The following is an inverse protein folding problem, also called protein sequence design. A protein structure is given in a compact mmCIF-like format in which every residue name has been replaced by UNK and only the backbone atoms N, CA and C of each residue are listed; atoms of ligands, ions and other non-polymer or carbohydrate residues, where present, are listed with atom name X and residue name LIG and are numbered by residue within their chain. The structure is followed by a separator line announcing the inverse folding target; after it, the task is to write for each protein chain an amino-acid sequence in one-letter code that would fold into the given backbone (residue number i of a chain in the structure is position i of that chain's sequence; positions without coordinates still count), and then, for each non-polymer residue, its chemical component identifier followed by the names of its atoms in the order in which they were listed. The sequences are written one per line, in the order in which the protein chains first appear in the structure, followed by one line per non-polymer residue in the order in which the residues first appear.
data_IF_411407988441
#
_entry.id   IF_411407988441
#
_cell.length_a   1.000
_cell.length_b   1.000
_cell.length_c   1.000
_cell.angle_alpha   90.00
_cell.angle_beta   90.00
_cell.angle_gamma   90.00
#
_symmetry.space_group_name_H-M   'P 1'
#
loop_
_entity.id
_entity.type
_entity.pdbx_description
1 polymer ?
#
# COMPACT_ATOMS: atom_id res chain seq x y z
N UNK A 1 59.87 -50.69 -16.57
CA UNK A 1 60.11 -48.44 -16.62
C UNK A 1 58.92 -47.80 -17.06
N UNK A 2 57.54 -47.81 -16.18
CA UNK A 2 56.29 -47.36 -16.50
C UNK A 2 55.80 -46.00 -15.75
N UNK A 3 56.41 -45.38 -16.32
CA UNK A 3 55.76 -43.52 -15.79
C UNK A 3 54.50 -43.40 -16.19
N UNK A 4 53.80 -43.09 -15.03
CA UNK A 4 52.42 -42.96 -15.01
C UNK A 4 52.34 -41.51 -15.05
N UNK A 5 51.74 -40.29 -15.63
CA UNK A 5 51.35 -39.64 -15.40
C UNK A 5 50.23 -39.07 -14.67
N UNK A 6 50.24 -38.23 -13.47
CA UNK A 6 49.19 -38.32 -12.82
C UNK A 6 48.76 -36.45 -13.19
N UNK A 7 47.56 -36.37 -14.01
CA UNK A 7 46.77 -35.66 -13.95
C UNK A 7 46.02 -35.37 -13.30
N UNK A 8 46.28 -34.14 -12.46
CA UNK A 8 45.48 -33.37 -11.25
C UNK A 8 44.21 -32.40 -12.01
N UNK A 9 42.96 -32.72 -12.21
CA UNK A 9 41.81 -31.82 -12.27
C UNK A 9 41.97 -31.00 -11.17
N UNK A 10 41.77 -29.57 -11.46
CA UNK A 10 41.79 -28.59 -10.32
C UNK A 10 39.93 -27.98 -10.94
N UNK A 11 39.05 -28.82 -9.80
CA UNK A 11 37.59 -28.43 -9.97
C UNK A 11 37.93 -26.44 -9.28
N UNK A 12 37.49 -25.91 -9.76
CA UNK A 12 37.33 -24.43 -9.62
C UNK A 12 35.73 -24.53 -9.12
N UNK A 13 35.54 -24.95 -7.92
CA UNK A 13 34.65 -24.31 -6.97
C UNK A 13 34.27 -23.08 -7.31
N UNK A 14 33.37 -22.82 -8.01
CA UNK A 14 32.76 -21.24 -8.12
C UNK A 14 31.66 -20.98 -7.03
N UNK A 15 31.72 -20.63 -5.92
CA UNK A 15 31.18 -20.62 -4.63
C UNK A 15 30.29 -19.22 -5.42
N UNK A 16 28.98 -19.53 -5.75
CA UNK A 16 28.16 -18.67 -6.22
C UNK A 16 27.22 -18.10 -4.43
N UNK A 17 27.41 -17.21 -3.90
CA UNK A 17 26.90 -17.10 -3.02
C UNK A 17 25.53 -16.43 -3.35
N UNK A 18 24.82 -17.66 -3.14
CA UNK A 18 23.09 -17.40 -2.96
C UNK A 18 23.47 -16.57 -1.59
N UNK A 19 22.85 -15.25 -1.54
CA UNK A 19 22.12 -14.59 -0.88
C UNK A 19 21.08 -14.77 -0.65
N UNK A 20 20.68 -15.96 0.77
CA UNK A 20 19.63 -16.40 1.15
C UNK A 20 18.41 -15.59 1.69
N UNK A 21 17.50 -15.37 0.71
CA UNK A 21 16.73 -14.31 0.92
C UNK A 21 15.25 -15.46 1.04
N UNK A 22 15.36 -16.34 1.75
CA UNK A 22 14.37 -17.12 2.52
C UNK A 22 13.09 -16.67 3.68
N UNK A 23 13.57 -15.54 3.85
CA UNK A 23 12.36 -14.84 4.61
C UNK A 23 11.30 -14.44 3.96
N UNK A 24 10.05 -14.97 3.38
CA UNK A 24 8.93 -14.16 2.93
C UNK A 24 7.62 -13.69 4.42
N UNK A 25 7.42 -12.44 3.34
CA UNK A 25 6.58 -11.25 4.27
C UNK A 25 5.98 -12.11 5.60
N UNK A 26 5.86 -12.12 6.93
CA UNK A 26 4.49 -12.15 7.34
C UNK A 26 3.38 -12.10 6.81
N UNK A 27 2.33 -12.71 7.16
CA UNK A 27 1.09 -12.28 6.70
C UNK A 27 0.09 -11.95 8.29
N UNK A 28 -1.34 -11.04 8.01
CA UNK A 28 -2.09 -10.62 8.49
C UNK A 28 -3.60 -10.66 8.10
N UNK A 29 -4.54 -11.20 8.85
CA UNK A 29 -5.94 -11.45 8.52
C UNK A 29 -6.30 -10.35 8.09
N UNK A 30 -7.42 -10.45 6.70
CA UNK A 30 -7.75 -9.38 6.20
C UNK A 30 -9.61 -9.89 6.65
N UNK A 31 -9.85 -10.69 5.44
CA UNK A 31 -11.21 -10.75 5.74
C UNK A 31 -11.64 -12.20 5.33
N UNK A 32 -13.21 -13.23 5.80
CA UNK A 32 -13.35 -14.04 4.69
C UNK A 32 -12.02 -15.18 4.66
N UNK A 33 -11.28 -15.57 5.30
CA UNK A 33 -9.92 -16.66 5.40
C UNK A 33 -8.87 -16.03 4.66
N UNK A 34 -9.14 -14.66 4.15
CA UNK A 34 -7.88 -14.27 3.50
C UNK A 34 -6.80 -13.19 4.32
N UNK A 35 -5.62 -13.80 4.07
CA UNK A 35 -4.26 -13.43 4.33
C UNK A 35 -3.81 -12.42 3.59
N UNK A 36 -3.41 -11.18 4.01
CA UNK A 36 -2.71 -10.11 3.18
C UNK A 36 -1.35 -10.30 4.02
N UNK A 37 -0.49 -9.89 2.94
CA UNK A 37 1.33 -9.48 3.22
C UNK A 37 1.36 -8.07 4.08
N UNK A 38 2.21 -8.12 5.27
CA UNK A 38 1.88 -6.76 5.60
C UNK A 38 2.16 -6.21 5.73
N UNK A 39 3.26 -5.89 4.19
CA UNK A 39 3.25 -5.11 3.35
C UNK A 39 2.60 -5.02 1.90
N UNK A 40 1.88 -3.68 1.14
CA UNK A 40 1.30 -3.66 -0.35
C UNK A 40 2.23 -3.38 -0.94
N UNK A 41 1.98 -3.49 -2.89
CA UNK A 41 2.85 -2.79 -3.49
C UNK A 41 2.27 -2.01 -4.26
N UNK A 42 2.25 -0.21 -3.76
CA UNK A 42 1.16 0.39 -4.60
C UNK A 42 1.41 1.05 -6.11
N UNK A 43 0.83 1.05 -6.75
CA UNK A 43 0.57 1.57 -8.25
C UNK A 43 1.62 2.28 -8.39
N UNK A 44 1.70 3.39 -8.09
CA UNK A 44 2.52 4.66 -7.98
C UNK A 44 4.13 3.62 -8.48
N UNK A 45 4.74 2.97 -7.52
CA UNK A 45 6.17 2.55 -7.27
C UNK A 45 6.50 2.36 -9.04
N UNK A 46 5.50 1.52 -9.53
CA UNK A 46 6.04 1.40 -11.00
C UNK A 46 5.81 2.10 -12.14
N UNK A 47 5.70 3.47 -11.94
CA UNK A 47 4.98 4.20 -12.65
C UNK A 47 6.33 5.20 -13.13
N UNK A 48 6.67 5.32 -14.26
CA UNK A 48 7.51 6.17 -15.10
C UNK A 48 8.73 4.78 -15.88
N UNK A 49 8.45 3.81 -14.85
CA UNK A 49 9.31 2.73 -15.54
C UNK A 49 8.80 2.19 -16.42
N UNK A 50 10.04 1.42 -17.32
CA UNK A 50 9.68 0.66 -18.78
C UNK A 50 8.82 -0.96 -18.42
N UNK A 51 7.70 -1.38 -19.07
CA UNK A 51 7.25 -2.34 -18.63
C UNK A 51 8.25 -3.22 -17.96
N UNK A 52 8.90 -3.88 -18.55
CA UNK A 52 9.97 -4.50 -18.41
C UNK A 52 10.43 -4.80 -16.75
N UNK A 53 10.63 -3.53 -16.76
CA UNK A 53 11.27 -3.08 -15.27
C UNK A 53 10.00 -3.05 -14.13
N UNK A 54 8.76 -2.60 -14.52
CA UNK A 54 7.41 -2.99 -13.67
C UNK A 54 7.38 -4.50 -12.94
N UNK A 55 7.39 -5.05 -14.29
CA UNK A 55 6.92 -6.88 -14.78
C UNK A 55 8.40 -7.19 -13.65
N UNK A 56 9.47 -7.14 -13.61
CA UNK A 56 10.43 -7.30 -13.00
C UNK A 56 10.53 -6.77 -11.64
N UNK A 57 10.13 -5.80 -10.83
CA UNK A 57 9.72 -5.25 -9.88
C UNK A 57 8.53 -5.99 -8.99
N UNK A 58 7.30 -6.33 -10.29
CA UNK A 58 5.98 -6.72 -9.21
C UNK A 58 6.86 -8.44 -9.41
N UNK A 59 7.14 -9.35 -10.10
CA UNK A 59 8.05 -10.36 -9.51
C UNK A 59 8.84 -10.48 -8.43
N UNK A 60 9.61 -10.02 -8.14
CA UNK A 60 10.54 -9.42 -7.25
C UNK A 60 9.60 -9.45 -5.84
N UNK A 61 8.58 -8.37 -5.62
CA UNK A 61 7.68 -8.43 -4.50
C UNK A 61 7.18 -9.56 -4.31
N UNK A 62 6.50 -10.49 -5.31
CA UNK A 62 5.75 -11.45 -5.57
C UNK A 62 6.27 -12.32 -4.73
N UNK A 63 7.74 -13.00 -5.19
CA UNK A 63 8.65 -13.93 -4.96
C UNK A 63 9.25 -13.91 -2.78
N UNK A 64 8.69 -12.43 -2.71
CA UNK A 64 9.52 -12.14 -1.24
C UNK A 64 8.34 -12.18 -0.74
N UNK A 65 6.83 -12.45 -1.03
CA UNK A 65 5.82 -12.94 -0.66
C UNK A 65 4.57 -11.46 -0.25
N UNK A 66 4.76 -10.12 -1.39
CA UNK A 66 3.90 -9.66 -0.96
C UNK A 66 2.78 -10.43 -1.93
N UNK A 67 1.90 -10.36 -1.81
CA UNK A 67 0.25 -10.70 -2.39
C UNK A 67 -0.77 -9.36 -2.56
N UNK A 68 -0.50 -8.02 -1.52
CA UNK A 68 -1.28 -7.30 -1.76
C UNK A 68 -1.19 -6.12 -2.89
N UNK A 69 -1.63 -5.85 -3.91
CA UNK A 69 -1.25 -4.78 -4.79
C UNK A 69 -2.56 -4.20 -4.54
N UNK A 70 -2.09 -2.30 -4.80
CA UNK A 70 -3.19 -1.44 -4.14
C UNK A 70 -3.01 -0.27 -5.79
N UNK A 71 -3.90 -0.24 -6.16
CA UNK A 71 -4.28 0.93 -7.42
C UNK A 71 -4.85 1.82 -7.15
N UNK A 72 -4.96 2.70 -8.30
CA UNK A 72 -5.97 3.92 -8.88
C UNK A 72 -5.94 4.18 -9.91
N UNK A 73 -7.30 4.55 -10.58
CA UNK A 73 -7.25 4.75 -11.93
C UNK A 73 -6.69 6.84 -12.26
N UNK A 74 -6.24 7.14 -11.04
CA UNK A 74 -5.69 9.05 -10.94
C UNK A 74 -4.01 8.44 -10.96
N UNK A 75 -3.33 7.06 -10.74
CA UNK A 75 -2.10 7.29 -10.23
C UNK A 75 -1.50 7.36 -11.91
N UNK A 76 -0.72 8.56 -12.23
CA UNK A 76 -0.49 8.63 -13.15
C UNK A 76 -1.07 8.33 -14.90
N UNK A 77 -2.42 8.89 -14.31
CA UNK A 77 -3.04 8.85 -15.72
C UNK A 77 -3.88 7.68 -16.18
N UNK A 78 -3.79 6.71 -15.61
CA UNK A 78 -4.00 4.94 -14.88
C UNK A 78 -2.71 4.49 -15.81
N UNK A 79 -1.69 5.15 -15.92
CA UNK A 79 0.05 4.67 -16.71
C UNK A 79 0.04 3.38 -15.05
N UNK A 80 -0.77 3.40 -13.89
CA UNK A 80 -0.47 1.92 -12.62
C UNK A 80 -1.09 1.40 -13.06
N UNK A 81 -2.19 1.36 -13.66
CA UNK A 81 -2.99 0.17 -14.03
C UNK A 81 -2.91 -0.46 -15.31
N UNK A 82 -2.41 0.39 -16.08
CA UNK A 82 -1.61 -0.79 -17.71
C UNK A 82 -0.66 -1.40 -16.96
N UNK A 83 0.39 -1.11 -16.82
CA UNK A 83 1.62 -1.62 -16.10
C UNK A 83 1.51 -2.73 -14.94
N UNK A 84 0.48 -2.63 -13.98
CA UNK A 84 0.50 -3.55 -13.10
C UNK A 84 -0.61 -4.72 -13.02
N UNK A 85 -1.38 -4.29 -14.46
CA UNK A 85 -2.12 -5.37 -14.92
C UNK A 85 -1.43 -6.69 -16.13
N UNK A 86 -0.42 -5.98 -17.26
CA UNK A 86 0.40 -6.97 -17.57
C UNK A 86 1.39 -7.53 -16.38
N UNK A 87 1.76 -7.12 -15.39
CA UNK A 87 3.07 -7.54 -14.83
C UNK A 87 2.30 -8.66 -13.90
N UNK A 88 0.91 -8.41 -13.36
CA UNK A 88 0.38 -9.67 -12.71
C UNK A 88 -0.54 -10.39 -13.36
N UNK A 89 -0.45 -10.49 -14.53
CA UNK A 89 -0.92 -11.71 -15.48
C UNK A 89 -0.53 -13.09 -14.73
N UNK A 90 0.63 -13.52 -14.68
CA UNK A 90 1.04 -14.57 -14.06
C UNK A 90 0.65 -14.75 -12.47
N UNK A 91 0.55 -13.89 -12.24
CA UNK A 91 -0.17 -13.98 -10.84
C UNK A 91 -1.50 -13.71 -10.15
N UNK A 92 -2.03 -13.22 -10.69
CA UNK A 92 -3.79 -12.79 -10.75
C UNK A 92 -4.63 -13.76 -10.26
N UNK A 93 -4.41 -14.90 -10.30
CA UNK A 93 -5.20 -15.42 -9.51
C UNK A 93 -4.63 -15.69 -7.87
N UNK A 94 -3.40 -15.34 -7.38
CA UNK A 94 -2.76 -15.94 -6.18
C UNK A 94 -2.36 -14.52 -5.89
N UNK A 95 -2.81 -13.38 -5.93
CA UNK A 95 -2.31 -12.11 -5.53
C UNK A 95 -4.04 -11.41 -5.49
N UNK A 96 -4.00 -10.81 -4.43
CA UNK A 96 -4.83 -9.99 -4.15
C UNK A 96 -4.92 -8.06 -4.43
N UNK A 97 -5.73 -8.04 -5.61
CA UNK A 97 -5.67 -6.74 -6.57
C UNK A 97 -6.97 -5.76 -5.11
N UNK A 98 -6.16 -4.50 -5.44
CA UNK A 98 -7.46 -3.37 -4.62
C UNK A 98 -7.14 -2.45 -5.98
N UNK A 99 -8.31 -1.86 -6.00
CA UNK A 99 -9.12 -0.69 -6.85
C UNK A 99 -9.39 0.50 -6.68
N UNK A 100 -9.69 1.67 -7.00
CA UNK A 100 -10.49 3.11 -6.44
C UNK A 100 -10.81 3.81 -7.76
N UNK A 101 -11.80 4.42 -6.98
CA UNK A 101 -12.49 5.43 -8.01
C UNK A 101 -12.45 7.02 -6.97
N UNK A 102 -12.68 8.23 -7.81
CA UNK A 102 -12.38 8.88 -7.63
C UNK A 102 -14.12 9.51 -7.68
N UNK A 103 -14.64 8.66 -8.50
CA UNK A 103 -16.13 9.72 -8.86
C UNK A 103 -17.04 8.96 -7.32
N UNK A 104 -17.83 10.01 -7.38
CA UNK A 104 -18.81 9.85 -6.49
C UNK A 104 -20.52 9.66 -6.89
N UNK A 105 -20.62 9.51 -8.24
CA UNK A 105 -21.77 9.64 -8.46
C UNK A 105 -21.64 7.73 -9.22
N UNK A 106 -22.83 7.14 -9.38
CA UNK A 106 -23.29 5.21 -9.65
C UNK A 106 -22.38 5.22 -11.21
N UNK A 107 -22.60 6.47 -11.95
CA UNK A 107 -21.97 6.06 -13.87
C UNK A 107 -20.72 6.24 -13.91
N UNK A 108 -20.57 7.27 -12.91
CA UNK A 108 -18.62 7.68 -13.19
C UNK A 108 -18.02 6.72 -12.14
N UNK A 109 -18.49 5.95 -10.92
CA UNK A 109 -17.56 4.98 -10.36
C UNK A 109 -17.67 3.48 -11.24
N UNK A 110 -18.93 3.35 -12.46
CA UNK A 110 -19.46 2.16 -13.34
C UNK A 110 -18.44 2.58 -14.26
N UNK A 111 -18.23 3.10 -14.77
CA UNK A 111 -17.35 3.79 -16.02
C UNK A 111 -15.93 3.66 -16.00
N UNK A 112 -15.57 3.91 -14.66
CA UNK A 112 -13.67 4.01 -13.63
C UNK A 112 -13.76 2.04 -14.11
N UNK A 113 -14.48 1.64 -13.10
CA UNK A 113 -14.45 0.06 -12.76
C UNK A 113 -14.36 -0.62 -14.29
N UNK A 114 -15.19 -0.80 -14.84
CA UNK A 114 -14.99 -1.53 -16.07
C UNK A 114 -13.37 -0.95 -17.42
N UNK A 115 -13.47 0.40 -17.12
CA UNK A 115 -12.28 0.89 -17.78
C UNK A 115 -11.22 0.03 -17.11
N UNK A 116 -10.86 0.44 -15.89
CA UNK A 116 -9.70 -0.64 -14.85
C UNK A 116 -10.06 -2.46 -15.03
N UNK A 117 -10.95 -3.04 -15.02
CA UNK A 117 -11.07 -4.41 -15.46
C UNK A 117 -10.37 -4.34 -16.91
N UNK A 118 -10.84 -3.81 -17.57
CA UNK A 118 -9.79 -3.74 -19.08
C UNK A 118 -8.15 -3.64 -18.60
N UNK A 119 -7.81 -2.61 -18.31
CA UNK A 119 -6.57 -2.50 -17.86
C UNK A 119 -5.64 -3.36 -17.14
N UNK A 120 -6.39 -4.24 -16.30
CA UNK A 120 -6.21 -5.13 -15.31
C UNK A 120 -6.03 -6.04 -16.15
N UNK A 121 -6.70 -6.32 -17.42
CA UNK A 121 -6.82 -8.24 -17.92
C UNK A 121 -7.61 -8.71 -16.90
N UNK A 122 -8.36 -8.76 -16.24
CA UNK A 122 -9.08 -9.30 -15.17
C UNK A 122 -10.46 -9.12 -15.53
N UNK A 123 -11.44 -10.25 -14.85
CA UNK A 123 -12.71 -10.02 -14.80
C UNK A 123 -13.51 -9.41 -13.32
N UNK A 124 -12.20 -8.96 -12.23
CA UNK A 124 -13.03 -8.96 -11.12
C UNK A 124 -12.29 -8.39 -10.61
N UNK A 125 -11.74 -7.40 -9.19
CA UNK A 125 -10.83 -6.65 -8.22
C UNK A 125 -11.20 -7.50 -7.07
N UNK A 126 -10.56 -7.91 -6.00
CA UNK A 126 -10.44 -8.50 -5.05
C UNK A 126 -11.56 -7.34 -4.04
N UNK A 127 -10.86 -5.77 -4.12
CA UNK A 127 -11.01 -4.77 -3.19
C UNK A 127 -11.43 -3.73 -4.09
N UNK A 128 -12.48 -2.93 -3.72
CA UNK A 128 -12.81 -1.71 -4.72
C UNK A 128 -13.62 -0.50 -3.58
N UNK A 129 -12.86 0.86 -3.85
CA UNK A 129 -12.75 1.68 -2.31
C UNK A 129 -13.15 2.93 -3.04
N UNK A 130 -14.12 3.61 -2.67
CA UNK A 130 -14.29 5.30 -2.59
C UNK A 130 -12.61 5.84 -2.42
N UNK A 131 -12.07 6.42 -3.08
CA UNK A 131 -11.11 7.20 -3.44
C UNK A 131 -10.40 8.54 -2.29
N UNK A 132 -10.15 8.71 -1.33
CA UNK A 132 -9.40 9.81 -0.79
C UNK A 132 -10.81 10.90 -0.24
N UNK A 133 -11.19 9.95 0.60
CA UNK A 133 -12.87 10.61 1.12
C UNK A 133 -12.13 11.42 2.08
N UNK A 134 -12.65 12.98 1.92
CA UNK A 134 -11.77 14.12 2.05
C UNK A 134 -13.03 15.21 2.82
N UNK A 135 -14.04 14.91 3.03
CA UNK A 135 -15.25 16.13 3.26
C UNK A 135 -16.59 15.12 3.53
N UNK A 136 -17.04 15.74 4.42
CA UNK A 136 -18.45 15.42 4.49
C UNK A 136 -19.55 15.50 2.59
N UNK A 137 -18.90 15.99 2.06
CA UNK A 137 -19.56 16.25 1.19
C UNK A 137 -19.31 15.39 -0.28
N UNK A 138 -18.18 14.67 0.06
CA UNK A 138 -17.64 13.47 -0.57
C UNK A 138 -18.66 12.09 -0.60
N UNK A 139 -19.17 12.15 1.21
CA UNK A 139 -19.84 11.12 1.80
C UNK A 139 -21.60 11.32 1.38
N UNK A 140 -21.78 12.58 1.31
CA UNK A 140 -23.15 12.74 1.14
C UNK A 140 -23.19 12.52 -0.44
N UNK A 141 -22.27 13.00 -1.42
CA UNK A 141 -22.29 12.43 -2.98
C UNK A 141 -22.59 11.15 -2.78
N UNK A 142 -21.51 10.51 -1.97
CA UNK A 142 -21.33 8.59 -2.21
C UNK A 142 -23.21 8.22 -1.92
N UNK A 143 -23.40 8.11 -0.60
CA UNK A 143 -24.76 8.11 -0.22
C UNK A 143 -25.75 8.45 -0.66
N UNK A 144 -25.69 9.46 -1.93
CA UNK A 144 -27.15 10.17 -2.75
C UNK A 144 -27.54 8.87 -3.36
N UNK A 145 -28.79 9.24 -3.59
CA UNK A 145 -29.42 8.68 -5.08
C UNK A 145 -29.04 8.58 -6.29
N UNK A 146 -28.04 7.35 -6.84
CA UNK A 146 -27.18 7.79 -7.99
C UNK A 146 -25.89 7.67 -7.44
N UNK A 147 -26.00 7.62 -6.06
CA UNK A 147 -24.04 7.68 -6.11
C UNK A 147 -23.78 6.57 -5.73
N UNK A 148 -22.45 7.21 -5.69
CA UNK A 148 -21.23 5.70 -6.09
C UNK A 148 -21.63 4.54 -5.38
N UNK A 149 -22.31 4.33 -3.87
CA UNK A 149 -22.40 3.46 -3.16
C UNK A 149 -23.38 2.48 -4.17
N UNK A 150 -24.13 2.65 -4.68
CA UNK A 150 -25.01 1.80 -5.80
C UNK A 150 -24.18 0.66 -6.58
N UNK A 151 -23.15 1.38 -6.86
CA UNK A 151 -22.24 0.25 -7.69
C UNK A 151 -21.32 0.03 -7.56
N UNK A 152 -20.87 0.61 -6.40
CA UNK A 152 -20.16 -0.62 -5.19
C UNK A 152 -21.16 -1.61 -4.89
N UNK A 153 -22.17 -1.87 -4.67
CA UNK A 153 -22.82 -2.95 -3.53
C UNK A 153 -23.35 -3.84 -5.66
N UNK A 154 -23.81 -3.08 -6.64
CA UNK A 154 -24.06 -3.85 -7.77
C UNK A 154 -22.73 -4.32 -8.09
N UNK A 155 -21.95 -4.11 -8.46
CA UNK A 155 -20.57 -4.84 -8.58
C UNK A 155 -20.31 -5.77 -7.74
N UNK A 156 -20.59 -5.49 -6.59
CA UNK A 156 -20.32 -6.81 -5.45
C UNK A 156 -20.98 -7.78 -5.86
N UNK A 157 -22.55 -7.50 -6.52
CA UNK A 157 -23.22 -8.63 -6.68
C UNK A 157 -23.42 -9.51 -7.85
N UNK A 158 -22.48 -8.34 -9.08
CA UNK A 158 -22.37 -9.11 -10.29
C UNK A 158 -20.53 -10.19 -10.33
N UNK A 159 -19.91 -10.19 -9.13
CA UNK A 159 -18.73 -10.52 -9.00
C UNK A 159 -17.70 -9.68 -9.61
N UNK A 160 -17.98 -8.69 -10.07
CA UNK A 160 -16.68 -7.96 -10.51
C UNK A 160 -16.05 -7.12 -9.49
N UNK A 161 -16.70 -7.27 -7.97
CA UNK A 161 -15.95 -6.48 -6.81
C UNK A 161 -16.10 -7.77 -5.65
N UNK A 162 -15.06 -8.08 -4.87
CA UNK A 162 -15.36 -9.03 -3.67
C UNK A 162 -15.71 -8.57 -2.81
N UNK A 163 -15.02 -7.59 -2.06
CA UNK A 163 -14.89 -6.88 -1.15
C UNK A 163 -15.22 -5.01 -1.70
N UNK A 164 -15.76 -4.25 -0.64
CA UNK A 164 -15.62 -3.04 -1.13
C UNK A 164 -15.29 -1.91 0.28
N UNK A 165 -14.98 -0.86 0.21
CA UNK A 165 -13.97 -0.17 0.85
C UNK A 165 -13.82 1.12 0.73
N UNK A 166 -12.77 1.99 1.67
CA UNK A 166 -12.51 2.88 1.00
C UNK A 166 -11.45 3.77 1.56
N UNK A 167 -10.68 4.85 1.29
CA UNK A 167 -9.66 5.93 1.55
C UNK A 167 -9.88 6.78 2.19
N UNK A 168 -9.13 7.18 3.46
CA UNK A 168 -9.88 8.22 4.62
C UNK A 168 -8.97 9.56 4.40
N UNK A 169 -9.12 10.17 4.22
CA UNK A 169 -8.14 11.55 4.39
C UNK A 169 -8.58 12.58 5.13
N UNK A 170 -9.51 12.59 5.64
CA UNK A 170 -10.34 13.07 6.47
C UNK A 170 -11.24 12.13 7.86
N UNK A 171 -11.08 12.49 9.36
CA UNK A 171 -11.55 12.09 10.23
C UNK A 171 -12.88 11.69 10.33
N UNK A 172 -13.80 13.17 10.34
CA UNK A 172 -15.21 12.96 10.71
C UNK A 172 -16.11 12.30 9.35
N UNK A 173 -15.61 12.29 8.09
CA UNK A 173 -16.15 12.00 6.61
C UNK A 173 -15.74 10.64 6.93
N UNK A 174 -14.77 9.64 7.48
CA UNK A 174 -14.42 8.24 7.61
C UNK A 174 -15.46 7.68 8.80
N UNK A 175 -15.42 8.50 9.23
CA UNK A 175 -16.21 7.95 10.64
C UNK A 175 -17.88 7.75 10.53
N UNK A 176 -18.48 8.87 9.74
CA UNK A 176 -19.96 9.15 9.16
C UNK A 176 -19.62 7.84 7.87
N UNK A 177 -18.81 7.81 7.06
CA UNK A 177 -19.24 6.32 5.87
C UNK A 177 -19.40 5.42 6.85
N UNK A 178 -18.23 4.97 7.55
CA UNK A 178 -18.37 3.51 8.32
C UNK A 178 -20.17 3.14 8.77
N UNK A 179 -20.52 4.26 9.67
CA UNK A 179 -21.80 4.57 10.24
C UNK A 179 -22.70 4.18 8.82
N UNK A 180 -22.53 4.80 7.86
CA UNK A 180 -23.83 4.70 6.78
C UNK A 180 -23.66 3.67 5.94
N UNK A 181 -22.18 2.79 6.06
CA UNK A 181 -22.64 1.84 4.83
C UNK A 181 -21.65 0.47 5.61
N UNK A 182 -22.21 -0.58 5.13
CA UNK A 182 -21.11 -1.94 5.25
C UNK A 182 -20.05 -1.87 4.83
N UNK A 183 -18.94 -1.49 4.80
CA UNK A 183 -17.38 -1.98 4.63
C UNK A 183 -17.01 -3.09 5.13
N UNK A 184 -15.68 -3.29 3.86
CA UNK A 184 -15.19 -4.64 4.36
C UNK A 184 -13.37 -3.63 4.96
N UNK A 185 -13.03 -2.71 4.59
CA UNK A 185 -11.87 -2.30 4.95
C UNK A 185 -11.87 -0.74 4.96
N UNK A 186 -11.21 0.12 5.93
CA UNK A 186 -10.80 1.40 5.50
C UNK A 186 -9.27 1.14 5.20
N UNK A 187 -8.53 2.38 4.56
CA UNK A 187 -7.45 2.72 4.59
C UNK A 187 -6.68 4.24 4.52
N UNK A 188 -6.53 4.20 5.47
CA UNK A 188 -5.92 6.02 5.79
C UNK A 188 -4.45 5.60 6.42
N UNK A 189 -4.09 7.24 6.50
CA UNK A 189 -3.00 7.45 6.84
C UNK A 189 -2.70 6.84 8.75
N UNK A 190 -1.49 6.08 8.62
CA UNK A 190 -0.86 5.69 9.55
C UNK A 190 0.67 5.53 9.48
N UNK A 191 0.85 6.65 10.60
CA UNK A 191 2.63 7.21 10.57
C UNK A 191 3.02 8.10 11.97
N UNK A 192 3.97 8.12 12.14
CA UNK A 192 4.02 8.91 13.71
C UNK A 192 3.86 10.03 13.91
N UNK A 193 3.80 11.03 12.47
CA UNK A 193 3.88 12.29 12.31
C UNK A 193 1.89 12.59 12.15
N UNK A 194 1.74 11.93 11.50
CA UNK A 194 0.09 12.13 10.89
C UNK A 194 -0.67 11.87 12.71
N UNK A 195 -0.26 10.47 13.41
CA UNK A 195 -0.60 10.09 14.74
C UNK A 195 -0.63 10.88 15.79
N UNK A 196 0.90 11.72 16.47
CA UNK A 196 1.13 12.09 17.22
C UNK A 196 1.11 13.55 17.14
N UNK A 197 1.24 14.48 15.80
CA UNK A 197 1.06 15.79 15.63
C UNK A 197 -0.42 16.12 15.35
N UNK A 198 -0.86 15.71 14.45
CA UNK A 198 -1.83 15.70 13.71
C UNK A 198 -3.41 14.94 14.49
N UNK A 199 -3.21 13.73 15.34
CA UNK A 199 -4.22 13.87 16.04
C UNK A 199 -4.90 13.08 14.73
N UNK A 200 -4.44 12.29 13.99
CA UNK A 200 -5.25 11.68 12.56
C UNK A 200 -5.03 9.83 12.78
N UNK A 201 -6.15 9.43 12.90
CA UNK A 201 -5.86 7.71 12.73
C UNK A 201 -6.17 7.01 13.91
N UNK A 202 -5.99 7.32 14.98
CA UNK A 202 -7.05 6.65 16.29
C UNK A 202 -8.08 6.28 16.51
N UNK A 203 -8.73 7.50 16.12
CA UNK A 203 -10.39 7.21 16.04
C UNK A 203 -10.92 6.70 14.61
N UNK A 204 -10.77 6.69 13.31
CA UNK A 204 -10.73 5.97 12.35
C UNK A 204 -10.42 4.18 12.65
N UNK A 205 -8.71 3.94 13.38
CA UNK A 205 -8.61 2.54 13.60
C UNK A 205 -10.11 2.33 14.69
N UNK A 206 -10.09 2.80 15.77
CA UNK A 206 -10.65 2.28 16.85
C UNK A 206 -12.23 1.70 16.47
N UNK A 207 -12.77 2.61 15.50
CA UNK A 207 -14.07 2.72 14.87
C UNK A 207 -14.07 1.29 13.57
N UNK A 208 -13.26 1.09 13.51
CA UNK A 208 -13.44 0.14 12.08
C UNK A 208 -12.59 -1.17 12.83
N UNK A 209 -11.88 -1.42 14.02
CA UNK A 209 -12.08 -2.49 14.46
C UNK A 209 -13.14 -2.71 15.17
N UNK A 210 -13.91 -1.59 15.80
CA UNK A 210 -15.19 -2.21 16.15
C UNK A 210 -16.35 -2.70 15.97
N UNK A 211 -16.32 -2.28 14.52
CA UNK A 211 -16.84 -2.98 13.18
C UNK A 211 -16.22 -3.95 12.20
N UNK A 212 -15.10 -4.29 13.13
CA UNK A 212 -14.43 -5.51 12.28
C UNK A 212 -13.77 -5.29 11.10
N UNK A 213 -13.90 -4.36 10.71
CA UNK A 213 -13.29 -3.61 9.47
C UNK A 213 -11.77 -4.66 9.22
N UNK A 214 -11.26 -4.40 8.31
CA UNK A 214 -9.86 -4.56 8.05
C UNK A 214 -9.23 -3.26 7.69
N UNK A 215 -7.90 -2.75 8.22
CA UNK A 215 -7.23 -1.37 8.67
C UNK A 215 -6.29 -1.78 7.82
N UNK A 216 -6.21 -1.09 6.52
CA UNK A 216 -4.81 -0.49 6.08
C UNK A 216 -4.42 0.57 6.25
N UNK A 217 -2.89 0.80 6.06
CA UNK A 217 -2.16 1.83 6.61
C UNK A 217 -1.77 2.64 5.18
N UNK A 218 -2.24 3.52 5.37
CA UNK A 218 -1.57 4.61 4.11
C UNK A 218 -0.07 5.27 4.57
N UNK A 219 0.85 5.48 3.77
CA UNK A 219 1.88 6.61 4.16
C UNK A 219 2.79 6.45 5.10
N UNK A 220 3.06 4.54 5.69
CA UNK A 220 3.87 4.74 6.43
C UNK A 220 5.19 4.86 6.79
N UNK A 221 5.93 5.32 5.94
CA UNK A 221 6.87 6.05 6.15
C UNK A 221 7.09 7.60 5.46
N UNK A 222 5.52 7.80 5.87
CA UNK A 222 5.76 9.67 5.80
C UNK A 222 6.54 10.72 6.59
N UNK A 223 7.35 11.05 6.45
CA UNK A 223 8.33 12.41 7.65
C UNK A 223 7.00 13.46 7.64
N UNK A 224 7.08 14.45 6.74
CA UNK A 224 6.28 15.60 6.53
C UNK A 224 5.92 16.14 5.25
N UNK A 225 5.38 17.43 5.22
CA UNK A 225 5.22 18.20 4.01
C UNK A 225 7.16 18.45 3.38
N UNK A 226 7.49 18.42 2.36
CA UNK A 226 7.96 19.02 1.51
C UNK A 226 8.07 20.14 1.93
N UNK A 227 9.38 20.83 2.23
CA UNK A 227 9.71 22.80 2.78
C UNK A 227 9.06 23.25 1.59
N UNK A 228 8.31 24.36 2.31
CA UNK A 228 7.90 25.57 1.25
C UNK A 228 8.29 25.73 0.20
N UNK A 229 7.53 25.97 -1.19
CA UNK A 229 8.58 26.87 -2.12
C UNK A 229 9.31 25.25 -2.91
N UNK A 230 9.42 24.50 -2.74
CA UNK A 230 10.23 23.56 -3.16
C UNK A 230 9.45 23.11 -4.59
N UNK A 231 10.27 22.85 -5.55
CA UNK A 231 9.49 22.47 -6.73
C UNK A 231 9.56 20.84 -7.10
N UNK A 232 8.66 20.12 -7.44
CA UNK A 232 8.32 18.52 -7.28
C UNK A 232 9.72 18.45 -8.54
N UNK A 233 10.51 18.96 -9.10
CA UNK A 233 11.69 18.56 -10.15
C UNK A 233 12.75 18.69 -9.06
N UNK A 234 13.15 19.50 -7.69
CA UNK A 234 13.83 19.60 -6.77
C UNK A 234 13.99 18.41 -5.83
N UNK A 235 12.80 17.42 -5.67
CA UNK A 235 12.18 16.75 -4.96
C UNK A 235 13.16 15.27 -5.05
N UNK A 236 13.82 15.09 -3.49
CA UNK A 236 14.89 13.88 -3.69
C UNK A 236 13.48 12.52 -4.20
N UNK A 237 12.47 12.27 -3.76
CA UNK A 237 11.68 11.64 -4.11
C UNK A 237 10.64 12.01 -5.22
N UNK A 238 10.30 12.38 -6.59
CA UNK A 238 9.78 13.29 -7.17
C UNK A 238 8.02 12.79 -7.06
N UNK A 239 7.99 11.05 -7.22
CA UNK A 239 6.63 10.55 -7.20
C UNK A 239 5.89 10.49 -5.65
N UNK A 240 6.57 11.55 -4.51
CA UNK A 240 6.19 11.52 -3.36
C UNK A 240 5.78 12.88 -3.22
N UNK A 241 4.84 13.13 -2.99
CA UNK A 241 3.85 14.51 -2.77
C UNK A 241 4.38 14.94 -1.33
N UNK A 242 4.64 13.80 -0.59
CA UNK A 242 5.02 14.32 0.68
C UNK A 242 6.59 14.09 1.21
N UNK A 243 7.62 14.66 2.02
CA UNK A 243 8.80 13.97 2.20
C UNK A 243 8.54 12.47 3.01
N UNK A 244 9.07 11.68 2.04
CA UNK A 244 9.25 10.29 3.18
C UNK A 244 10.71 10.24 3.65
N UNK A 245 10.33 9.17 4.67
CA UNK A 245 11.72 8.82 5.48
C UNK A 245 12.74 7.44 4.55
N UNK A 246 13.63 7.78 4.52
CA UNK A 246 14.81 7.59 3.76
C UNK A 246 15.93 7.07 4.55
N UNK A 247 16.10 7.88 5.81
CA UNK A 247 17.14 6.95 6.60
C UNK A 247 16.80 5.66 7.12
N UNK A 248 17.71 4.86 6.78
CA UNK A 248 17.54 3.60 7.39
C UNK A 248 16.92 2.84 8.86
N UNK A 249 17.47 3.47 9.69
CA UNK A 249 16.92 3.20 11.06
C UNK A 249 16.03 3.93 11.77
N UNK A 250 15.45 5.14 11.29
CA UNK A 250 14.59 6.27 11.56
C UNK A 250 13.41 5.32 10.69
N UNK A 251 13.56 5.22 9.22
CA UNK A 251 12.63 4.02 8.72
C UNK A 251 12.01 2.67 9.57
N UNK A 252 12.86 2.21 9.58
CA UNK A 252 12.74 1.18 10.69
C UNK A 252 11.23 0.74 12.03
N UNK A 253 12.15 2.23 12.44
CA UNK A 253 11.36 2.41 13.67
C UNK A 253 9.86 3.09 13.19
N UNK A 254 9.73 3.60 12.05
CA UNK A 254 8.58 4.21 11.85
C UNK A 254 7.71 3.15 11.33
N UNK A 255 8.40 2.50 10.49
CA UNK A 255 7.72 0.94 9.86
C UNK A 255 7.10 0.15 10.98
N UNK A 256 7.98 0.23 12.31
CA UNK A 256 7.46 -1.02 13.13
C UNK A 256 6.42 -0.35 13.94
N UNK A 257 6.36 1.53 14.25
CA UNK A 257 5.23 1.68 14.65
C UNK A 257 4.21 1.78 14.18
N UNK A 258 4.44 1.84 12.45
CA UNK A 258 2.86 1.69 11.91
C UNK A 258 2.01 0.46 11.93
N UNK A 259 3.09 -0.62 11.81
CA UNK A 259 2.66 -2.10 11.70
C UNK A 259 1.91 -2.62 13.01
N UNK A 260 2.62 -2.05 14.26
CA UNK A 260 2.35 -2.46 15.99
C UNK A 260 0.78 -1.40 15.93
N UNK A 261 0.55 -0.67 15.27
CA UNK A 261 -1.22 -0.13 15.54
C UNK A 261 -2.21 -1.12 14.95
N UNK A 262 -2.20 -2.25 14.74
CA UNK A 262 -3.05 -3.42 14.81
C UNK A 262 -3.45 -3.01 13.66
N UNK A 263 -2.87 -2.58 12.32
CA UNK A 263 -3.19 -3.05 10.72
C UNK A 263 -3.04 -4.18 10.11
N UNK A 264 -3.29 -4.32 9.48
CA UNK A 264 -4.12 -5.71 8.63
C UNK A 264 -2.33 -5.31 7.57
N UNK A 265 -2.27 -4.30 6.73
CA UNK A 265 -0.95 -4.26 6.06
C UNK A 265 -0.66 -2.77 5.65
N UNK A 266 0.46 -2.22 5.57
CA UNK A 266 0.59 -1.06 5.14
C UNK A 266 1.18 -0.59 3.76
N UNK A 267 0.60 0.16 3.14
CA UNK A 267 1.10 0.47 1.68
C UNK A 267 2.41 1.74 1.64
N UNK A 268 3.39 1.61 1.33
CA UNK A 268 5.04 2.42 1.47
C UNK A 268 4.64 3.61 0.41
N UNK A 269 5.53 4.59 0.49
CA UNK A 269 5.40 5.42 -0.29
C UNK A 269 5.92 4.85 -1.80
N UNK A 270 5.16 5.47 -3.04
CA UNK A 270 5.17 5.28 -4.12
C UNK A 270 6.51 5.19 -4.52
N UNK A 271 8.04 5.95 -4.26
CA UNK A 271 8.82 5.76 -4.72
C UNK A 271 9.53 3.96 -4.66
N UNK A 272 10.14 3.80 -5.86
CA UNK A 272 11.07 2.26 -6.17
C UNK A 272 11.60 2.22 -4.69
N UNK A 273 12.42 3.02 -4.36
CA UNK A 273 13.58 3.44 -3.64
C UNK A 273 12.86 2.92 -1.71
N UNK A 274 12.19 3.37 -1.83
CA UNK A 274 11.22 3.82 -0.83
C UNK A 274 10.49 2.24 -0.35
N UNK A 275 9.90 2.12 -1.28
CA UNK A 275 9.26 0.61 -1.23
C UNK A 275 10.47 -0.94 -1.01
N UNK A 276 11.76 -0.87 -1.85
CA UNK A 276 12.76 -1.70 -1.88
C UNK A 276 13.05 -1.62 -0.60
N UNK A 277 13.58 -0.63 0.74
CA UNK A 277 13.90 -0.18 1.81
C UNK A 277 12.45 -0.53 2.79
N UNK A 278 11.42 -0.46 2.43
CA UNK A 278 10.25 -1.19 3.13
C UNK A 278 10.45 -2.53 3.00
N UNK A 279 10.28 -3.21 2.08
CA UNK A 279 10.28 -4.46 1.86
C UNK A 279 11.58 -5.28 2.22
N UNK A 280 12.85 -4.52 2.19
CA UNK A 280 13.84 -5.11 3.46
C UNK A 280 13.90 -5.12 5.12
N UNK A 281 13.17 -4.14 5.11
CA UNK A 281 13.11 -3.75 6.82
C UNK A 281 11.75 -4.75 7.00
N UNK A 282 10.84 -4.94 6.40
CA UNK A 282 9.58 -5.72 7.08
C UNK A 282 10.07 -7.24 6.66
N UNK A 283 10.92 -7.84 5.73
CA UNK A 283 11.33 -8.77 5.78
C UNK A 283 12.09 -9.64 7.19
N UNK A 284 12.80 -8.42 7.86
CA UNK A 284 13.30 -9.24 9.34
C UNK A 284 12.21 -8.74 10.50
N UNK A 285 12.39 -9.09 11.62
CA UNK A 285 11.60 -9.65 12.99
C UNK A 285 11.53 -7.67 13.27
N UNK A 286 10.02 -7.44 13.26
CA UNK A 286 9.28 -6.37 13.52
C UNK A 286 8.79 -6.31 14.91
N UNK A 287 9.76 -6.04 16.09
CA UNK A 287 9.23 -6.15 17.64
C UNK A 287 8.54 -4.93 17.55
N UNK A 288 7.92 -4.42 18.68
CA UNK A 288 6.85 -3.62 19.40
C UNK A 288 8.00 -2.43 19.86
N UNK A 289 7.53 -1.42 19.93
CA UNK A 289 8.84 -0.85 19.98
C UNK A 289 8.98 -0.44 21.63
N UNK A 290 10.46 0.04 22.05
CA UNK A 290 10.54 0.39 23.36
C UNK A 290 9.94 1.39 23.52
N UNK A 291 10.02 1.88 24.79
CA UNK A 291 9.43 3.51 25.64
C UNK A 291 10.35 3.87 24.69
N UNK A 292 11.24 4.20 25.34
CA UNK A 292 12.59 4.80 24.43
C UNK A 292 13.01 5.05 22.98
N UNK A 293 12.51 3.86 22.23
CA UNK A 293 12.71 3.98 20.76
C UNK A 293 11.27 5.09 20.39
N UNK A 294 10.23 4.65 20.84
CA UNK A 294 8.91 5.34 20.64
C UNK A 294 9.18 6.89 21.09
N UNK A 295 9.74 7.39 22.20
CA UNK A 295 9.62 8.94 22.80
C UNK A 295 11.19 9.11 22.10
N UNK A 296 12.02 8.83 21.56
CA UNK A 296 13.02 9.27 20.02
C UNK A 296 12.21 9.76 19.20
N UNK A 297 11.13 8.45 18.22
CA UNK A 297 10.93 8.53 17.30
C UNK A 297 9.95 10.07 17.45
N UNK A 298 8.71 9.91 18.65
CA UNK A 298 8.24 11.32 18.88
C UNK A 298 9.30 12.61 18.98
N UNK A 299 10.24 12.59 19.33
CA UNK A 299 11.10 13.86 19.71
C UNK A 299 11.26 14.84 17.90
N UNK A 300 11.73 12.99 16.77
CA UNK A 300 12.31 13.52 15.77
C UNK A 300 11.23 14.04 15.01
N UNK A 301 9.78 13.43 14.71
CA UNK A 301 8.61 14.53 14.37
C UNK A 301 8.43 15.61 14.91
N UNK A 302 8.57 16.04 16.18
CA UNK A 302 7.85 16.95 17.12
C UNK A 302 7.73 18.22 16.34
N UNK A 303 8.77 19.06 15.44
CA UNK A 303 8.47 20.44 14.90
C UNK A 303 8.23 20.21 13.55
N UNK A 304 7.68 19.18 13.03
CA UNK A 304 7.69 18.88 11.56
C UNK A 304 5.70 18.75 11.21
N UNK A 305 5.30 19.69 10.38
CA UNK A 305 3.98 19.60 10.02
C UNK A 305 3.27 18.65 9.50
N UNK A 306 2.57 18.02 10.49
CA UNK A 306 1.50 16.80 9.57
C UNK A 306 0.88 16.71 8.39
N UNK A 307 1.31 15.62 7.35
CA UNK A 307 0.67 15.53 6.29
C UNK A 307 -0.84 16.09 6.47
N UNK A 308 -1.74 15.16 7.62
CA UNK A 308 -2.63 15.04 8.20
C UNK A 308 -3.10 15.35 9.06
N UNK A 309 -4.02 16.11 9.31
CA UNK A 309 -4.74 16.31 10.97
C UNK A 309 -6.01 16.09 11.04
N UNK A 310 -6.84 15.68 12.40
CA UNK A 310 -8.13 15.61 12.53
C UNK A 310 -8.97 16.60 12.20
#
# INVERSE_FOLDING_TARGET
MNRRKFIGTAAALTATAAYGWEATLPRRRYKDGIDLSILALGGIVICGLSQEEASRRVAVAYDRGVNYFDCAPSYFNGEAEMKLGEALKPYRSKVFLAEKTMSRDAKGARAELERSLQRFHTDHVDLYQFHAVSSMDDVDQILAAGGAAETFFAAKKEGKVRHVGFSAHNAPAALRLMDALELDSVLFPVNVNAWENGGFGPQILAKAKAKGMARMALKALAFGKWPAGMKESDRKYPKCWYEPIDDREMARLALRFTLNQEVTAAVPPGDERIFDLALELASAPLPELSAAELAGLKIKVASLEPVFRA
#
